data_IF_072251563839
#
_entry.id   IF_072251563839
#
_cell.length_a   1.000
_cell.length_b   1.000
_cell.length_c   1.000
_cell.angle_alpha   90.00
_cell.angle_beta   90.00
_cell.angle_gamma   90.00
#
_symmetry.space_group_name_H-M   'P 1'
#
loop_
_entity.id
_entity.type
_entity.pdbx_description
1 polymer ?
#
# COMPACT_ATOMS: atom_id res chain seq x y z
N UNK A 1 1.34 -2.89 -9.55
CA UNK A 1 1.08 -3.37 -8.14
C UNK A 1 1.15 -4.59 -7.79
N UNK A 2 1.28 -5.46 -6.93
CA UNK A 2 1.80 -6.10 -6.73
C UNK A 2 0.59 -7.32 -6.71
N UNK A 3 -0.28 -7.09 -6.02
CA UNK A 3 -1.51 -7.69 -5.99
C UNK A 3 -2.97 -7.32 -6.82
N UNK A 4 -3.48 -8.17 -7.22
CA UNK A 4 -4.80 -8.32 -8.13
C UNK A 4 -6.26 -7.93 -7.10
N UNK A 5 -6.00 -8.14 -5.72
CA UNK A 5 -7.25 -8.11 -4.72
C UNK A 5 -7.40 -6.59 -4.32
N UNK A 6 -6.39 -6.81 -3.08
CA UNK A 6 -6.62 -5.94 -1.99
C UNK A 6 -6.09 -4.43 -2.54
N UNK A 7 -5.22 -4.20 -3.24
CA UNK A 7 -4.48 -2.58 -3.25
C UNK A 7 -5.34 -2.46 -4.97
N UNK A 8 -5.78 -3.31 -5.83
CA UNK A 8 -6.43 -2.86 -6.99
C UNK A 8 -7.71 -2.02 -6.57
N UNK A 9 -8.38 -2.70 -5.47
CA UNK A 9 -9.43 -1.89 -5.03
C UNK A 9 -9.38 -0.80 -4.05
N UNK A 10 -8.33 -0.46 -3.41
CA UNK A 10 -7.66 0.22 -2.12
C UNK A 10 -6.95 1.72 -2.70
N UNK A 11 -6.14 1.48 -3.97
CA UNK A 11 -5.89 2.68 -4.21
C UNK A 11 -6.66 3.48 -5.07
N UNK A 12 -7.52 2.62 -5.40
CA UNK A 12 -8.43 3.75 -6.50
C UNK A 12 -9.62 4.71 -5.39
N UNK A 13 -9.94 3.59 -4.78
CA UNK A 13 -10.96 4.89 -3.65
C UNK A 13 -10.19 5.68 -2.80
N UNK A 14 -9.06 5.22 -2.47
CA UNK A 14 -7.73 6.34 -1.77
C UNK A 14 -7.30 7.79 -2.50
N UNK A 15 -6.94 7.13 -3.85
CA UNK A 15 -6.54 8.21 -4.68
C UNK A 15 -7.75 9.37 -4.90
N UNK A 16 -9.02 8.69 -4.62
CA UNK A 16 -10.51 9.04 -5.65
C UNK A 16 -10.60 10.86 -3.85
N UNK A 17 -10.06 9.96 -2.98
CA UNK A 17 -10.05 10.90 -1.80
C UNK A 17 -8.73 12.03 -1.41
N UNK A 18 -8.08 11.08 -1.88
CA UNK A 18 -6.73 12.28 -1.76
C UNK A 18 -6.01 13.00 -2.96
N UNK A 19 -6.25 12.69 -3.90
CA UNK A 19 -6.25 13.17 -5.30
C UNK A 19 -7.57 13.42 -6.16
N UNK A 20 -8.41 14.03 -5.84
CA UNK A 20 -10.11 13.82 -6.25
C UNK A 20 -9.70 14.05 -7.89
N UNK A 21 -8.93 15.05 -8.18
CA UNK A 21 -8.74 15.58 -9.94
C UNK A 21 -8.11 14.18 -10.60
N UNK A 22 -7.10 13.34 -9.88
CA UNK A 22 -6.86 12.00 -10.52
C UNK A 22 -8.16 10.93 -11.03
N UNK A 23 -7.32 10.83 -12.49
CA UNK A 23 -9.08 10.30 -12.71
C UNK A 23 -8.49 8.61 -13.74
N UNK A 24 -8.95 7.96 -13.68
CA UNK A 24 -8.48 6.61 -13.53
C UNK A 24 -9.10 6.00 -15.03
N UNK A 25 -7.84 5.90 -16.10
CA UNK A 25 -8.04 4.93 -17.45
C UNK A 25 -7.52 3.59 -17.40
N UNK A 26 -8.47 3.06 -18.21
CA UNK A 26 -8.47 1.60 -18.27
C UNK A 26 -7.17 1.03 -19.12
N UNK A 27 -6.60 1.82 -20.10
CA UNK A 27 -5.16 1.67 -20.77
C UNK A 27 -4.40 2.57 -20.38
N UNK A 28 -3.33 2.36 -20.55
CA UNK A 28 -1.87 3.59 -20.37
C UNK A 28 -2.09 4.30 -21.32
N UNK A 29 -1.99 3.86 -22.95
CA UNK A 29 -2.28 5.12 -24.09
C UNK A 29 -3.74 5.97 -24.25
N UNK A 30 -4.63 5.83 -23.03
CA UNK A 30 -5.65 6.94 -22.81
C UNK A 30 -5.75 7.83 -21.95
N UNK A 31 -4.54 7.98 -21.54
CA UNK A 31 -4.20 9.17 -20.67
C UNK A 31 -4.47 10.60 -21.10
N UNK A 32 -4.61 11.64 -21.28
CA UNK A 32 -4.80 12.94 -21.35
C UNK A 32 -3.65 13.63 -20.37
N UNK A 33 -4.41 14.06 -19.43
CA UNK A 33 -4.11 14.96 -18.48
C UNK A 33 -5.27 14.64 -16.92
N UNK A 34 -4.27 14.37 -16.16
CA UNK A 34 -4.72 14.25 -14.29
C UNK A 34 -4.91 12.63 -14.80
N UNK A 35 -4.53 12.17 -15.47
CA UNK A 35 -4.90 10.76 -15.63
C UNK A 35 -3.83 9.95 -14.83
N UNK A 36 -4.40 8.39 -14.30
CA UNK A 36 -3.65 7.54 -13.88
C UNK A 36 -4.27 5.95 -14.58
N UNK A 37 -3.12 5.32 -14.61
CA UNK A 37 -3.30 3.75 -14.90
C UNK A 37 -2.76 3.18 -13.80
N UNK A 38 -3.62 1.66 -14.17
CA UNK A 38 -3.37 0.71 -12.69
C UNK A 38 -3.41 -0.24 -12.95
N UNK A 39 -2.29 -0.96 -12.86
CA UNK A 39 -2.15 -2.67 -13.06
C UNK A 39 -1.59 -3.40 -11.92
N UNK A 40 -2.01 -4.75 -11.88
CA UNK A 40 -1.32 -5.85 -11.20
C UNK A 40 -0.23 -6.28 -11.64
N UNK A 41 0.50 -7.10 -11.04
CA UNK A 41 1.81 -7.44 -12.14
C UNK A 41 1.84 -8.76 -11.83
N UNK A 42 0.86 -9.70 -11.09
CA UNK A 42 0.62 -11.26 -10.36
C UNK A 42 1.70 -11.43 -9.12
N UNK A 43 2.40 -10.40 -8.46
CA UNK A 43 3.71 -11.30 -7.64
C UNK A 43 4.74 -10.70 -7.86
N UNK A 44 5.36 -11.76 -7.11
CA UNK A 44 7.21 -11.20 -6.95
C UNK A 44 7.32 -12.86 -7.62
N UNK A 45 8.37 -12.88 -7.86
CA UNK A 45 9.59 -11.59 -8.72
C UNK A 45 8.86 -10.91 -10.20
N UNK A 46 7.99 -11.36 -10.48
CA UNK A 46 7.54 -10.62 -11.45
C UNK A 46 7.23 -9.14 -11.89
N UNK A 47 7.02 -8.32 -10.84
CA UNK A 47 6.58 -6.94 -10.74
C UNK A 47 7.99 -6.36 -10.88
N UNK A 48 9.16 -6.85 -10.54
CA UNK A 48 10.21 -6.33 -11.27
C UNK A 48 10.79 -6.79 -12.40
N UNK A 49 11.01 -8.23 -11.97
CA UNK A 49 11.77 -8.91 -13.32
C UNK A 49 11.58 -8.74 -14.63
N UNK A 50 9.73 -8.65 -14.79
CA UNK A 50 9.33 -8.66 -16.45
C UNK A 50 8.34 -7.51 -16.26
N UNK A 51 7.48 -7.10 -15.20
CA UNK A 51 6.59 -5.83 -15.51
C UNK A 51 6.92 -4.26 -15.27
N UNK A 52 7.95 -4.11 -14.87
CA UNK A 52 8.90 -3.05 -14.86
C UNK A 52 9.50 -2.79 -16.30
N UNK A 53 10.07 -3.44 -16.58
CA UNK A 53 11.08 -3.14 -17.76
C UNK A 53 9.76 -2.86 -19.01
N UNK A 54 8.64 -3.42 -18.88
CA UNK A 54 7.31 -3.58 -19.52
C UNK A 54 6.62 -1.93 -19.58
N UNK A 55 6.52 -1.67 -18.18
CA UNK A 55 6.01 -0.60 -17.82
C UNK A 55 6.83 0.75 -18.04
N UNK A 56 8.06 0.78 -17.80
CA UNK A 56 9.34 1.48 -18.40
C UNK A 56 9.15 1.71 -19.84
N UNK A 57 8.89 1.03 -20.84
CA UNK A 57 8.92 0.88 -22.13
C UNK A 57 7.38 1.38 -22.60
N UNK A 58 6.13 1.22 -22.13
CA UNK A 58 5.59 1.97 -21.87
C UNK A 58 5.10 3.48 -21.90
N UNK A 59 5.94 3.73 -20.81
CA UNK A 59 5.70 4.93 -19.93
C UNK A 59 6.55 5.85 -21.13
N UNK A 60 8.09 5.18 -21.65
CA UNK A 60 8.90 6.33 -22.50
C UNK A 60 7.79 6.23 -23.80
N UNK A 61 7.38 5.28 -24.10
CA UNK A 61 6.68 5.28 -25.69
C UNK A 61 5.28 6.86 -26.01
N UNK A 62 4.86 6.40 -24.82
CA UNK A 62 3.28 6.99 -24.65
C UNK A 62 4.01 8.45 -24.24
N UNK A 63 5.10 8.81 -23.09
CA UNK A 63 4.97 9.95 -22.87
C UNK A 63 4.07 11.01 -22.07
N UNK A 64 2.82 10.49 -21.64
CA UNK A 64 2.37 11.25 -21.14
C UNK A 64 1.97 11.18 -20.05
N UNK A 65 3.09 10.46 -19.24
CA UNK A 65 2.89 9.97 -17.56
C UNK A 65 3.99 11.34 -16.53
N UNK A 66 3.93 11.69 -15.73
CA UNK A 66 5.31 12.45 -14.73
C UNK A 66 5.30 11.55 -14.14
N UNK A 67 4.81 10.28 -13.87
CA UNK A 67 5.58 9.46 -12.44
C UNK A 67 5.01 8.12 -13.25
N UNK A 68 5.78 7.44 -12.88
CA UNK A 68 5.72 5.90 -12.36
C UNK A 68 6.25 5.23 -11.26
N UNK A 69 4.83 4.62 -11.27
CA UNK A 69 5.12 4.45 -9.15
C UNK A 69 5.17 2.43 -8.95
N UNK A 70 5.74 2.34 -8.66
CA UNK A 70 5.85 0.82 -8.02
C UNK A 70 5.62 0.54 -6.72
N UNK A 71 4.69 -0.10 -6.39
CA UNK A 71 3.80 -0.90 -4.98
C UNK A 71 4.58 -2.12 -4.85
N UNK A 72 5.18 -2.20 -4.07
CA UNK A 72 5.22 -3.61 -3.64
C UNK A 72 5.60 -3.73 -1.77
N UNK A 73 4.89 -5.39 -1.31
CA UNK A 73 4.83 -5.39 0.05
C UNK A 73 6.62 -6.14 0.13
N UNK A 74 6.64 -5.57 1.71
CA UNK A 74 8.28 -6.12 1.91
C UNK A 74 8.41 -7.29 2.51
N UNK A 75 7.55 -7.72 3.10
CA UNK A 75 6.98 -9.29 3.54
C UNK A 75 8.11 -9.87 4.68
N UNK A 76 8.90 -10.35 4.27
CA UNK A 76 9.92 -10.68 5.48
C UNK A 76 11.25 -9.72 5.33
N UNK A 77 10.97 -8.95 4.16
CA UNK A 77 12.81 -8.30 3.90
C UNK A 77 12.77 -6.88 4.54
N UNK A 78 13.40 -6.10 4.23
CA UNK A 78 13.69 -4.88 4.92
C UNK A 78 13.62 -3.65 3.49
N UNK A 79 12.63 -2.83 4.23
CA UNK A 79 12.06 -1.35 3.48
C UNK A 79 13.58 -1.29 2.31
N UNK A 80 14.45 -1.33 2.57
CA UNK A 80 15.69 -0.57 1.78
C UNK A 80 16.32 -1.39 0.69
N UNK A 81 16.07 -2.90 1.08
CA UNK A 81 16.73 -4.00 0.12
C UNK A 81 15.25 -4.05 -1.01
N UNK A 82 14.07 -3.95 -0.82
CA UNK A 82 12.97 -3.77 -2.03
C UNK A 82 13.38 -2.83 -2.48
N UNK A 83 14.11 -1.90 -2.05
CA UNK A 83 14.07 -0.68 -3.30
C UNK A 83 15.34 -0.51 -3.71
N UNK A 84 16.26 -1.67 -3.08
CA UNK A 84 17.26 -1.84 -3.82
C UNK A 84 17.30 -2.80 -5.14
N UNK A 85 16.18 -3.83 -5.10
CA UNK A 85 16.03 -4.69 -5.77
C UNK A 85 15.05 -3.82 -7.29
N UNK A 86 14.38 -3.01 -6.86
CA UNK A 86 14.08 -2.16 -8.25
C UNK A 86 15.37 -1.39 -8.69
N UNK A 87 15.73 -0.66 -7.82
CA UNK A 87 17.16 0.03 -9.02
C UNK A 87 18.36 -0.52 -9.18
N UNK A 88 18.25 -2.50 -8.81
CA UNK A 88 19.69 -2.90 -9.27
C UNK A 88 18.87 -3.43 -10.80
N UNK A 89 17.51 -3.69 -10.78
CA UNK A 89 16.82 -4.05 -11.81
C UNK A 89 17.29 -3.38 -13.12
N UNK A 90 16.81 -1.62 -12.78
CA UNK A 90 16.88 -0.89 -13.56
C UNK A 90 18.90 -0.65 -14.33
N UNK A 91 19.29 -1.10 -13.48
CA UNK A 91 20.73 -0.55 -13.40
C UNK A 91 21.04 -1.57 -14.53
N UNK A 92 20.96 -2.91 -14.04
CA UNK A 92 21.27 -4.49 -14.91
C UNK A 92 20.76 -4.48 -16.24
N UNK A 93 19.41 -3.89 -16.05
CA UNK A 93 18.82 -3.82 -17.71
C UNK A 93 19.35 -2.60 -18.64
N UNK A 94 20.02 -1.65 -18.16
CA UNK A 94 19.76 -0.06 -18.41
C UNK A 94 19.36 0.28 -18.94
N UNK A 95 17.55 0.57 -17.81
CA UNK A 95 16.50 1.07 -17.71
C UNK A 95 16.60 2.54 -17.36
N UNK A 96 15.71 3.06 -17.84
CA UNK A 96 15.39 4.86 -17.70
C UNK A 96 14.40 4.99 -18.12
N UNK A 97 13.56 5.94 -17.33
CA UNK A 97 12.68 7.08 -17.50
C UNK A 97 13.15 8.33 -18.05
N UNK A 98 12.34 8.61 -19.24
CA UNK A 98 12.81 9.84 -20.27
C UNK A 98 11.90 11.37 -19.80
N UNK A 99 11.13 11.13 -19.18
CA UNK A 99 10.20 12.13 -18.98
C UNK A 99 9.59 11.97 -17.91
N UNK A 100 9.24 10.94 -17.07
CA UNK A 100 9.05 10.32 -16.25
C UNK A 100 9.81 10.14 -14.75
N UNK A 101 9.24 10.18 -13.67
CA UNK A 101 10.11 10.30 -11.74
C UNK A 101 9.75 8.70 -12.17
N UNK A 102 10.77 7.91 -11.17
CA UNK A 102 10.05 6.46 -10.45
C UNK A 102 10.22 6.74 -9.29
N UNK A 103 8.89 6.42 -8.72
CA UNK A 103 8.65 6.63 -6.88
C UNK A 103 8.50 5.01 -7.08
N UNK A 104 8.76 4.55 -5.71
CA UNK A 104 9.29 3.51 -5.17
C UNK A 104 8.19 3.38 -3.96
N UNK A 105 7.15 2.56 -3.72
CA UNK A 105 6.10 2.75 -2.60
C UNK A 105 6.42 0.63 -1.62
N UNK A 106 7.08 0.96 -0.51
CA UNK A 106 7.40 -0.50 -0.39
C UNK A 106 6.21 0.01 0.96
N UNK A 107 5.91 -1.34 1.03
CA UNK A 107 4.94 -1.36 2.20
C UNK A 107 5.58 -2.75 3.18
N UNK A 108 5.78 -1.89 4.29
CA UNK A 108 6.20 -2.40 5.87
C UNK A 108 5.24 -2.75 6.46
N UNK A 109 4.71 -4.66 6.43
CA UNK A 109 5.18 -5.48 5.89
C UNK A 109 4.29 -5.82 4.46
N UNK A 110 3.38 -5.09 4.75
CA UNK A 110 1.77 -5.54 3.58
C UNK A 110 1.19 -4.69 3.53
N UNK A 111 0.38 -4.64 2.53
CA UNK A 111 -0.73 -2.99 2.91
C UNK A 111 -2.18 -3.45 4.36
N UNK A 112 -1.95 -4.85 4.59
CA UNK A 112 -2.67 -5.18 5.87
C UNK A 112 -2.11 -4.75 6.87
N UNK A 113 -1.10 -4.25 6.89
CA UNK A 113 -0.04 -3.91 8.14
C UNK A 113 -1.08 -2.20 8.60
N UNK A 114 -1.26 -1.62 7.12
CA UNK A 114 -1.60 -0.02 7.16
C UNK A 114 -2.41 -0.10 7.51
N UNK A 115 -3.64 -1.03 7.37
CA UNK A 115 -4.70 -1.04 7.75
C UNK A 115 -4.86 -1.32 9.40
N UNK A 116 -3.86 -1.83 9.97
CA UNK A 116 -3.83 -2.20 11.52
C UNK A 116 -3.46 -0.82 12.06
N UNK A 117 -3.14 0.27 11.64
CA UNK A 117 -3.02 1.32 11.70
C UNK A 117 -4.19 2.15 12.21
N UNK A 118 -5.29 1.59 11.84
CA UNK A 118 -6.74 2.81 12.29
C UNK A 118 -7.46 2.15 14.04
N UNK A 119 -6.68 3.08 14.59
CA UNK A 119 -7.43 2.79 16.08
C UNK A 119 -8.94 2.37 16.36
N UNK A 120 -9.17 3.09 15.21
CA UNK A 120 -11.13 2.99 16.05
C UNK A 120 -11.56 1.58 15.76
N UNK A 121 -11.06 0.80 14.96
CA UNK A 121 -11.50 -0.60 15.08
C UNK A 121 -11.08 -1.60 15.60
N UNK A 122 -10.06 -0.64 16.62
CA UNK A 122 -9.44 -1.26 18.21
C UNK A 122 -10.97 -1.40 18.94
N UNK A 123 -10.62 -2.59 19.53
CA UNK A 123 -11.98 -2.82 20.93
C UNK A 123 -10.91 -2.47 22.09
N UNK A 124 -11.34 -2.17 22.99
CA UNK A 124 -10.78 -1.81 24.41
C UNK A 124 -10.99 -2.77 25.22
N UNK A 125 -11.69 -3.61 25.31
CA UNK A 125 -12.20 -4.93 25.97
C UNK A 125 -12.73 -6.39 24.85
N UNK A 126 -11.58 -6.65 24.40
CA UNK A 126 -11.80 -7.47 22.79
C UNK A 126 -12.76 -8.79 23.81
N UNK A 127 -13.78 -9.25 23.27
CA UNK A 127 -14.58 -10.75 24.10
C UNK A 127 -13.90 -11.50 22.84
N UNK A 128 -13.52 -11.67 21.99
CA UNK A 128 -12.55 -12.38 20.55
C UNK A 128 -11.18 -13.42 21.46
N UNK A 129 -11.21 -14.77 21.27
CA UNK A 129 -9.66 -14.73 22.11
C UNK A 129 -8.94 -14.67 21.63
N UNK A 130 -8.48 -14.72 20.23
CA UNK A 130 -7.82 -14.75 18.94
C UNK A 130 -7.05 -13.13 19.28
N UNK A 131 -8.55 -12.19 18.91
CA UNK A 131 -7.49 -10.60 19.58
C UNK A 131 -6.70 -10.27 20.07
N UNK A 132 -7.72 -10.99 21.70
CA UNK A 132 -6.93 -10.91 23.39
C UNK A 132 -5.40 -11.20 22.78
N UNK A 133 -5.03 -12.93 22.56
CA UNK A 133 -3.93 -13.29 22.52
C UNK A 133 -3.04 -12.36 21.95
N UNK A 134 -3.44 -11.83 20.31
CA UNK A 134 -2.42 -10.84 19.28
C UNK A 134 -2.35 -9.41 20.28
N UNK A 135 -3.30 -8.77 20.45
CA UNK A 135 -3.16 -7.49 21.60
C UNK A 135 -2.04 -8.09 22.52
N UNK A 136 -2.26 -8.84 23.05
CA UNK A 136 -1.00 -9.40 24.62
C UNK A 136 0.24 -9.90 23.87
N UNK A 137 0.28 -10.20 22.52
CA UNK A 137 1.42 -10.08 21.72
C UNK A 137 2.15 -9.01 21.48
N UNK A 138 1.46 -8.18 20.67
CA UNK A 138 1.48 -6.82 20.37
C UNK A 138 0.26 -5.54 20.02
N UNK A 139 0.01 -4.80 20.96
CA UNK A 139 -1.11 -3.44 20.88
C UNK A 139 -0.87 -2.64 20.12
N UNK A 140 -1.55 -2.61 18.81
CA UNK A 140 -1.12 -1.89 17.76
C UNK A 140 -2.18 -0.59 17.94
N UNK A 141 -3.10 -0.63 19.00
CA UNK A 141 -3.63 0.72 19.80
C UNK A 141 -2.76 1.68 19.74
N UNK A 142 -1.53 1.30 20.22
CA UNK A 142 -1.04 2.09 21.00
C UNK A 142 0.66 1.85 20.09
N UNK A 143 0.92 0.96 20.22
CA UNK A 143 2.01 0.69 18.81
C UNK A 143 2.01 1.12 17.41
N UNK A 144 3.41 1.02 16.52
CA UNK A 144 3.18 1.37 15.57
C UNK A 144 3.22 0.09 15.12
N UNK A 145 1.99 -0.36 14.02
CA UNK A 145 2.06 -2.10 13.12
C UNK A 145 3.36 -1.99 12.39
N UNK A 146 3.76 -1.00 11.83
CA UNK A 146 5.13 -1.46 11.23
C UNK A 146 6.73 -2.11 11.58
N UNK A 147 6.17 -1.93 12.96
CA UNK A 147 7.20 -2.46 14.25
C UNK A 147 6.80 -3.99 15.00
N UNK A 148 5.93 -4.52 14.11
CA UNK A 148 4.83 -5.27 14.49
C UNK A 148 6.07 -6.67 14.61
N UNK A 149 6.24 -7.75 15.36
CA UNK A 149 7.25 -8.46 15.22
C UNK A 149 6.18 -9.72 15.17
N UNK A 150 6.92 -10.63 14.00
CA UNK A 150 6.77 -12.25 13.66
C UNK A 150 5.78 -12.86 15.20
N UNK A 151 4.35 -13.18 15.01
CA UNK A 151 3.65 -14.06 16.17
C UNK A 151 4.26 -15.44 16.39
N UNK A 152 4.69 -16.13 17.04
CA UNK A 152 5.23 -17.38 16.84
C UNK A 152 3.92 -18.63 16.52
N UNK A 153 2.82 -18.40 15.95
CA UNK A 153 1.96 -19.35 15.74
C UNK A 153 1.94 -19.03 14.10
N UNK A 154 2.87 -18.19 13.66
CA UNK A 154 2.60 -18.00 12.07
C UNK A 154 4.06 -17.77 11.61
N UNK A 155 4.01 -18.85 10.44
CA UNK A 155 5.20 -18.99 9.58
C UNK A 155 6.06 -17.11 9.56
N UNK A 156 4.85 -16.67 8.55
CA UNK A 156 4.83 -15.27 7.59
C UNK A 156 4.56 -14.30 8.51
N UNK A 157 5.25 -13.19 8.13
CA UNK A 157 4.49 -11.73 9.59
C UNK A 157 3.16 -10.81 8.46
N UNK A 158 2.71 -11.20 7.15
CA UNK A 158 1.82 -10.86 6.27
C UNK A 158 0.69 -11.85 6.50
N UNK A 159 0.90 -13.46 7.30
CA UNK A 159 -0.14 -14.10 7.77
C UNK A 159 -0.95 -13.28 9.13
N UNK A 160 0.46 -13.32 9.67
CA UNK A 160 -0.32 -12.90 11.47
C UNK A 160 -0.88 -11.28 11.17
N UNK A 161 -0.58 -10.34 10.35
CA UNK A 161 -0.94 -9.01 10.37
C UNK A 161 -2.39 -9.27 9.57
N UNK A 162 -2.84 -10.09 9.00
CA UNK A 162 -4.14 -10.43 7.61
C UNK A 162 -5.03 -11.03 9.10
N UNK A 163 -4.27 -11.96 10.09
CA UNK A 163 -5.49 -12.81 11.03
C UNK A 163 -5.67 -11.73 11.69
N UNK A 164 -4.84 -10.71 12.38
CA UNK A 164 -5.06 -9.33 13.62
C UNK A 164 -6.09 -8.66 13.18
N UNK A 165 -6.02 -8.33 11.75
CA UNK A 165 -7.00 -7.34 11.53
C UNK A 165 -8.31 -7.76 10.90
N UNK A 166 -8.18 -9.04 10.32
CA UNK A 166 -9.37 -9.85 10.70
C UNK A 166 -9.97 -10.14 11.90
N UNK A 167 -9.07 -10.12 12.52
CA UNK A 167 -9.82 -10.55 14.63
C UNK A 167 -10.73 -9.12 15.06
N UNK A 168 -9.59 -8.18 14.55
CA UNK A 168 -10.24 -6.94 15.15
C UNK A 168 -11.70 -6.28 14.32
N UNK A 169 -11.75 -7.09 13.24
CA UNK A 169 -13.19 -6.60 12.24
C UNK A 169 -14.38 -6.89 12.57
N UNK A 170 -13.58 -8.52 13.31
CA UNK A 170 -14.34 -9.61 13.74
C UNK A 170 -15.44 -9.21 14.90
N UNK A 171 -14.34 -8.58 15.68
CA UNK A 171 -15.15 -8.08 17.35
C UNK A 171 -15.95 -7.16 17.14
N UNK A 172 -15.56 -5.95 15.75
CA UNK A 172 -16.70 -5.12 15.40
C UNK A 172 -18.47 -5.53 14.74
N UNK A 173 -17.78 -7.11 14.41
CA UNK A 173 -19.29 -7.47 13.68
C UNK A 173 -19.16 -7.62 12.18
N UNK A 174 -17.52 -6.72 11.34
CA UNK A 174 -17.18 -6.82 9.89
C UNK A 174 -16.63 -8.11 9.61
N UNK A 175 -16.70 -8.30 8.38
CA UNK A 175 -15.79 -9.46 7.71
C UNK A 175 -14.95 -8.79 6.68
N UNK A 176 -14.00 -9.00 6.64
CA UNK A 176 -12.48 -8.55 6.04
C UNK A 176 -11.95 -9.83 5.41
N UNK A 177 -11.91 -9.67 3.83
CA UNK A 177 -11.18 -10.23 2.73
C UNK A 177 -10.83 -9.95 1.86
N UNK A 178 -9.46 -10.11 1.48
CA UNK A 178 -8.50 -9.32 0.18
C UNK A 178 -9.35 -9.31 -0.85
N UNK A 179 -10.66 -10.06 -1.18
CA UNK A 179 -12.00 -9.94 -2.28
C UNK A 179 -12.92 -9.01 -2.07
N UNK A 180 -12.83 -8.84 -0.46
CA UNK A 180 -13.93 -7.88 0.02
C UNK A 180 -13.02 -6.98 0.71
N UNK A 181 -12.35 -6.09 0.35
CA UNK A 181 -11.58 -4.84 1.41
C UNK A 181 -12.62 -3.79 1.80
N UNK A 182 -13.55 -3.86 1.56
CA UNK A 182 -14.93 -2.51 1.65
C UNK A 182 -14.66 -1.80 2.71
N UNK A 183 -14.32 -2.05 3.72
CA UNK A 183 -14.87 -1.39 5.20
C UNK A 183 -12.79 -0.05 4.79
N UNK A 184 -12.32 -0.87 4.47
CA UNK A 184 -10.65 -0.15 4.15
C UNK A 184 -10.84 0.78 3.69
N UNK A 185 -11.95 0.56 2.31
CA UNK A 185 -11.76 1.64 1.00
C UNK A 185 -12.46 2.78 1.79
N UNK A 186 -13.35 3.17 2.33
CA UNK A 186 -14.17 4.13 3.11
C UNK A 186 -13.12 5.44 3.30
N UNK A 187 -13.39 6.52 3.30
CA UNK A 187 -13.03 7.95 3.22
C UNK A 187 -12.67 8.00 4.68
N UNK A 188 -13.71 7.99 5.66
CA UNK A 188 -13.33 7.61 7.09
C UNK A 188 -12.22 6.68 7.74
N UNK A 189 -11.68 5.80 7.00
CA UNK A 189 -10.73 4.81 7.29
C UNK A 189 -9.10 5.35 7.25
N UNK A 190 -9.20 6.04 5.75
CA UNK A 190 -7.71 6.80 5.46
C UNK A 190 -7.77 7.69 6.86
N UNK A 191 -8.37 8.76 6.61
CA UNK A 191 -8.51 9.78 7.29
C UNK A 191 -8.41 9.60 8.81
N UNK A 192 -8.48 8.02 9.26
CA UNK A 192 -7.83 7.68 10.69
C UNK A 192 -6.39 7.71 10.64
N UNK A 193 -5.69 6.84 9.22
CA UNK A 193 -4.54 6.61 8.83
C UNK A 193 -3.71 7.93 8.92
N UNK A 194 -4.24 9.03 8.03
CA UNK A 194 -3.56 10.03 8.01
C UNK A 194 -3.35 10.52 9.89
N UNK A 195 -4.26 10.71 10.47
CA UNK A 195 -4.53 11.16 11.93
C UNK A 195 -2.99 10.02 12.56
N UNK A 196 -2.98 8.86 12.09
CA UNK A 196 -2.22 8.03 13.21
C UNK A 196 -0.37 8.81 12.65
N UNK A 197 -0.44 8.75 11.42
CA UNK A 197 0.71 9.04 11.06
C UNK A 197 1.60 10.17 11.34
N UNK A 198 0.23 11.72 11.09
CA UNK A 198 0.49 12.97 11.54
C UNK A 198 1.29 13.02 13.44
N UNK A 199 0.27 12.19 13.96
CA UNK A 199 0.28 12.37 15.54
C UNK A 199 1.16 11.85 16.33
N UNK A 200 1.47 10.28 15.90
CA UNK A 200 2.26 9.45 16.43
C UNK A 200 3.45 9.45 15.49
N UNK A 201 3.71 9.98 14.22
CA UNK A 201 5.05 9.56 13.45
C UNK A 201 5.17 7.79 13.20
N UNK A 202 3.70 7.18 12.69
CA UNK A 202 3.97 5.96 12.75
C UNK A 202 4.05 5.26 12.00
N UNK A 203 3.81 4.20 11.23
CA UNK A 203 3.53 4.48 9.32
C UNK A 203 4.04 5.18 8.67
N UNK A 204 5.35 4.96 9.01
CA UNK A 204 6.46 5.47 8.24
C UNK A 204 6.44 4.86 6.91
N UNK A 205 6.35 3.98 6.62
CA UNK A 205 5.94 3.79 4.51
C UNK A 205 4.96 4.37 4.15
N UNK A 206 3.23 4.00 4.80
CA UNK A 206 2.06 4.89 4.24
C UNK A 206 2.30 6.29 4.61
N UNK A 207 3.02 6.77 5.45
CA UNK A 207 3.07 8.43 5.18
C UNK A 207 3.81 8.57 3.83
N UNK A 208 4.91 7.95 3.69
CA UNK A 208 5.64 8.28 2.43
C UNK A 208 4.81 8.60 0.84
N UNK A 209 3.58 7.29 0.90
CA UNK A 209 2.53 7.51 0.46
C UNK A 209 1.87 8.31 0.06
N UNK A 210 1.63 8.63 1.42
CA UNK A 210 0.46 9.79 1.63
C UNK A 210 1.05 11.21 1.09
N UNK A 211 2.40 11.84 1.60
CA UNK A 211 2.89 12.32 1.52
C UNK A 211 3.57 12.60 -0.23
N UNK A 212 3.67 11.70 -1.01
CA UNK A 212 3.40 11.58 -2.33
C UNK A 212 2.17 11.82 -3.43
N UNK A 213 1.13 11.27 -2.43
CA UNK A 213 -0.16 11.77 -2.89
C UNK A 213 -0.63 13.03 -2.98
N UNK A 214 0.31 14.10 -1.89
CA UNK A 214 -0.49 15.50 -1.28
C UNK A 214 0.54 16.48 -2.89
N UNK A 215 1.91 15.72 -2.78
CA UNK A 215 2.32 16.36 -4.08
C UNK A 215 2.03 16.56 -5.36
N UNK A 216 1.69 15.32 -5.80
CA UNK A 216 0.81 14.98 -6.79
C UNK A 216 -0.79 16.34 -7.04
N UNK A 217 -1.44 15.92 -5.91
CA UNK A 217 -2.75 16.91 -5.80
C UNK A 217 -2.20 18.02 -5.73
N UNK A 218 -1.29 18.69 -5.61
CA UNK A 218 -0.26 20.34 -4.83
C UNK A 218 -0.06 20.60 -6.66
N UNK A 219 0.29 19.71 -7.05
CA UNK A 219 1.15 20.08 -8.68
C UNK A 219 0.04 19.70 -9.74
N UNK A 220 -1.20 19.00 -9.60
CA UNK A 220 -2.41 19.50 -10.45
C UNK A 220 -3.34 20.74 -10.47
N UNK A 221 -3.44 21.40 -8.78
CA UNK A 221 -4.01 22.43 -8.63
C UNK A 221 -2.84 23.49 -8.74
N UNK A 222 -1.64 23.98 -9.03
CA UNK A 222 -0.90 24.64 -9.58
C UNK A 222 -0.92 24.93 -11.19
#
# INVERSE_FOLDING_TARGET
MEGERTEAKVYPKWLSYLAPQLIKVDRCKLAEKNNYYIFASNGQPSIIDDHLPDAIEEVNVYQQYNYLVVCLDAEENEVADKRGEVIECLSDKGLSLKNAKLEIVVQNRCLETWFLGNTRIYSRNPQNEDLRKYTKHFDVSTNDPELMPKHSDFEYHADFHLKYLKALFREKGITYSKSNPRHVTEEHYIQELIKRTSNYNHLATLKRFLDFCTTINNGIQA
#
